data_IF_776218999736
#
_entry.id   IF_776218999736
#
_cell.length_a   1.000
_cell.length_b   1.000
_cell.length_c   1.000
_cell.angle_alpha   90.00
_cell.angle_beta   90.00
_cell.angle_gamma   90.00
#
_symmetry.space_group_name_H-M   'P 1'
#
loop_
_entity.id
_entity.type
_entity.pdbx_description
1 polymer ?
#
# COMPACT_ATOMS: atom_id res chain seq x y z
N UNK A 1 1.06 -10.41 -19.54
CA UNK A 1 -0.30 -10.14 -18.73
C UNK A 1 0.02 -8.17 -18.59
N UNK A 2 -1.04 -7.37 -18.58
CA UNK A 2 -1.17 -5.99 -18.39
C UNK A 2 -1.70 -6.24 -16.90
N UNK A 3 -0.92 -5.76 -15.88
CA UNK A 3 -0.63 -5.87 -14.93
C UNK A 3 -1.96 -4.27 -14.69
N UNK A 4 -2.93 -5.41 -14.52
CA UNK A 4 -4.11 -4.05 -14.39
C UNK A 4 -4.18 -4.05 -12.69
N UNK A 5 -3.88 -2.56 -12.32
CA UNK A 5 -4.16 -1.94 -11.16
C UNK A 5 -5.04 -2.04 -10.36
N UNK A 6 -5.54 -1.98 -9.37
CA UNK A 6 -6.52 -2.55 -7.96
C UNK A 6 -7.15 -1.25 -8.08
N UNK A 7 -8.72 -1.12 -8.66
CA UNK A 7 -9.47 -0.07 -8.08
C UNK A 7 -9.63 0.10 -6.91
N UNK A 8 -9.24 -0.47 -5.71
CA UNK A 8 -9.73 -0.38 -4.19
C UNK A 8 -8.62 -0.37 -3.67
N UNK A 9 -7.33 0.11 -3.91
CA UNK A 9 -5.96 -0.13 -3.18
C UNK A 9 -6.31 0.95 -2.24
N UNK A 10 -5.69 0.30 -0.57
CA UNK A 10 -5.49 1.26 0.44
C UNK A 10 -4.43 2.34 0.81
N UNK A 11 -4.12 2.71 1.54
CA UNK A 11 -2.54 3.53 1.89
C UNK A 11 -2.41 2.27 2.73
N UNK A 12 -1.04 1.94 2.94
CA UNK A 12 0.02 0.77 3.70
C UNK A 12 1.04 1.90 3.86
N UNK A 13 2.20 1.71 5.02
CA UNK A 13 3.12 1.95 5.65
C UNK A 13 4.13 0.61 6.18
N UNK A 14 5.52 0.49 5.81
CA UNK A 14 6.04 -0.52 6.55
C UNK A 14 6.23 -0.30 7.65
N UNK A 15 6.51 -1.48 8.56
CA UNK A 15 6.30 -1.94 10.17
C UNK A 15 7.06 -1.21 10.81
N UNK A 16 8.11 -1.32 9.81
CA UNK A 16 10.22 -0.90 10.85
C UNK A 16 10.27 0.56 9.86
N UNK A 17 11.26 1.02 10.76
CA UNK A 17 12.46 2.12 9.88
C UNK A 17 13.03 2.00 8.89
N UNK A 18 13.44 2.40 7.55
CA UNK A 18 13.10 3.70 7.63
C UNK A 18 11.35 3.74 6.93
N UNK A 19 10.50 4.25 7.83
CA UNK A 19 9.23 3.98 7.21
C UNK A 19 9.42 4.39 5.93
N UNK A 20 8.61 3.79 4.96
CA UNK A 20 7.62 3.63 3.47
C UNK A 20 6.24 3.61 3.36
N UNK A 21 5.87 4.44 2.68
CA UNK A 21 4.36 4.49 2.07
C UNK A 21 4.12 3.76 0.86
N UNK A 22 2.96 3.00 0.69
CA UNK A 22 2.65 2.55 -0.34
C UNK A 22 1.15 2.43 -0.54
N UNK A 23 0.51 1.68 -2.06
CA UNK A 23 -0.60 1.57 -1.74
C UNK A 23 -0.66 0.23 -1.63
N UNK A 24 -1.50 -0.73 -1.00
CA UNK A 24 -2.22 -1.89 -0.97
C UNK A 24 -3.15 -2.58 -1.13
N UNK A 25 -3.35 -3.52 -2.00
CA UNK A 25 -4.68 -4.53 -2.67
C UNK A 25 -4.35 -5.93 -2.17
N UNK A 26 -5.45 -6.42 -1.40
CA UNK A 26 -5.56 -7.68 -1.62
C UNK A 26 -5.62 -8.72 -3.39
N UNK A 27 -4.95 -9.51 -3.18
CA UNK A 27 -4.97 -10.40 -4.69
C UNK A 27 -5.63 -11.68 -4.13
N UNK A 28 -6.18 -12.17 -5.32
CA UNK A 28 -7.01 -13.94 -5.01
C UNK A 28 -5.60 -14.51 -4.27
N UNK A 29 -5.87 -15.83 -3.77
CA UNK A 29 -4.97 -16.57 -3.32
C UNK A 29 -3.93 -16.14 -2.14
N UNK A 30 -4.38 -15.13 -1.29
CA UNK A 30 -4.01 -14.50 0.13
C UNK A 30 -2.74 -14.11 -0.18
N UNK A 31 -2.62 -13.04 -1.20
CA UNK A 31 -1.88 -12.35 -1.58
C UNK A 31 -2.00 -10.92 -1.52
N UNK A 32 -1.05 -10.11 -1.23
CA UNK A 32 -0.76 -8.66 -1.52
C UNK A 32 -0.64 -7.95 -2.54
N UNK A 33 -0.52 -7.23 -3.76
CA UNK A 33 0.01 -6.17 -3.90
C UNK A 33 0.69 -4.99 -3.48
N UNK A 34 1.63 -4.52 -3.64
CA UNK A 34 2.30 -3.30 -2.68
C UNK A 34 2.22 -2.28 -4.28
N UNK A 35 2.17 -1.53 -4.41
CA UNK A 35 2.60 0.07 -5.22
C UNK A 35 3.18 1.14 -4.58
N UNK A 36 4.44 0.89 -5.36
CA UNK A 36 5.02 2.31 -4.43
C UNK A 36 4.71 3.23 -5.53
N UNK A 37 4.57 4.61 -4.76
CA UNK A 37 4.11 5.45 -5.64
C UNK A 37 5.24 6.44 -6.16
N UNK A 38 6.69 6.86 -5.76
CA UNK A 38 7.46 7.03 -5.89
C UNK A 38 8.10 6.56 -7.23
N UNK A 39 8.52 5.26 -7.38
CA UNK A 39 8.75 4.36 -8.88
C UNK A 39 7.68 4.03 -9.89
N UNK A 40 6.15 3.75 -9.00
CA UNK A 40 5.68 3.16 -10.20
C UNK A 40 5.62 1.81 -10.21
N UNK A 41 6.87 1.43 -8.97
CA UNK A 41 7.09 -0.72 -8.76
C UNK A 41 5.82 -1.26 -8.36
N UNK A 42 5.75 -2.32 -8.80
CA UNK A 42 4.55 -3.16 -8.22
C UNK A 42 4.99 -4.47 -7.81
N UNK A 43 4.75 -5.06 -6.33
CA UNK A 43 5.66 -5.99 -5.91
C UNK A 43 4.37 -7.34 -5.80
N UNK A 44 4.23 -8.15 -5.66
CA UNK A 44 3.39 -9.38 -5.37
C UNK A 44 4.06 -9.77 -4.01
N UNK A 45 3.51 -9.68 -2.87
CA UNK A 45 3.38 -10.30 -1.44
C UNK A 45 2.97 -11.55 -0.76
N UNK A 46 3.50 -12.74 -0.55
CA UNK A 46 2.36 -14.10 0.38
C UNK A 46 1.61 -12.94 1.20
N UNK A 47 0.69 -13.30 1.99
CA UNK A 47 -0.03 -12.88 3.58
C UNK A 47 0.92 -13.01 4.80
N UNK A 48 1.99 -13.82 4.47
CA UNK A 48 2.89 -13.85 5.65
C UNK A 48 3.86 -12.41 5.21
N UNK A 49 4.27 -12.66 4.06
CA UNK A 49 5.64 -11.59 3.45
C UNK A 49 4.62 -9.79 4.42
N UNK A 50 3.64 -9.92 3.32
CA UNK A 50 2.86 -8.65 3.89
C UNK A 50 2.80 -8.00 5.54
N UNK A 51 2.16 -9.16 6.37
CA UNK A 51 2.38 -9.46 7.40
C UNK A 51 3.75 -8.55 7.82
N UNK A 52 4.58 -9.07 8.37
CA UNK A 52 5.58 -9.03 8.34
C UNK A 52 6.24 -7.55 7.75
N UNK A 53 6.04 -6.97 6.68
CA UNK A 53 7.07 -6.15 6.14
C UNK A 53 5.82 -4.80 6.46
N UNK A 54 4.74 -5.14 5.94
CA UNK A 54 3.59 -3.49 5.61
C UNK A 54 2.11 -3.74 6.90
N UNK A 55 2.01 -2.47 6.97
CA UNK A 55 0.47 -2.20 7.84
C UNK A 55 -0.39 -1.23 7.20
N UNK A 56 -2.03 -1.92 6.89
CA UNK A 56 -2.78 -0.63 6.35
C UNK A 56 -2.91 0.43 7.63
N UNK A 57 -3.23 1.49 6.76
CA UNK A 57 -3.40 2.82 7.25
C UNK A 57 -4.44 2.20 8.93
N UNK A 58 -5.88 1.69 8.35
CA UNK A 58 -7.03 1.38 8.95
C UNK A 58 -6.38 0.32 10.08
N UNK A 59 -5.47 0.10 10.01
CA UNK A 59 -4.53 -1.03 11.31
C UNK A 59 -3.80 -0.52 12.36
N UNK A 60 -3.06 0.85 11.93
CA UNK A 60 -2.15 1.88 12.33
C UNK A 60 -2.87 2.08 13.51
N UNK A 61 -2.18 2.78 14.75
CA UNK A 61 -2.82 3.45 15.93
C UNK A 61 -3.08 4.57 15.73
N UNK A 62 -3.65 5.87 16.04
CA UNK A 62 -3.79 6.83 15.32
C UNK A 62 -2.15 7.88 15.27
N UNK A 63 -1.79 7.82 16.39
CA UNK A 63 0.02 8.37 16.05
C UNK A 63 0.57 8.29 15.04
N UNK A 64 0.73 6.55 14.10
CA UNK A 64 1.61 6.13 12.96
C UNK A 64 0.50 6.84 11.57
N UNK A 65 -1.16 7.05 11.81
CA UNK A 65 -1.86 7.45 11.16
C UNK A 65 -1.49 8.72 10.51
N UNK A 66 -1.17 9.88 11.36
CA UNK A 66 -0.50 10.90 11.36
C UNK A 66 0.65 11.12 9.79
N UNK A 67 1.75 9.66 10.12
CA UNK A 67 2.75 9.50 9.16
C UNK A 67 2.09 9.42 7.68
N UNK A 68 0.76 9.48 7.21
CA UNK A 68 -0.27 9.55 6.17
C UNK A 68 -0.68 10.69 5.43
N UNK A 69 -0.53 11.98 6.17
CA UNK A 69 -0.83 12.95 6.30
C UNK A 69 -0.18 13.64 5.18
N UNK A 70 -0.88 14.23 3.98
CA UNK A 70 -0.47 14.60 2.70
C UNK A 70 -0.08 13.38 1.65
N UNK A 71 -0.38 12.40 2.29
CA UNK A 71 -0.18 11.20 1.10
C UNK A 71 -1.68 10.72 0.43
N UNK A 72 -1.72 11.21 -0.20
CA UNK A 72 -3.10 10.96 -1.30
C UNK A 72 -3.93 9.54 -1.15
N UNK A 73 -5.31 9.50 -1.37
CA UNK A 73 -5.56 8.42 -1.51
C UNK A 73 -5.04 7.80 -3.22
N UNK A 74 -5.16 6.28 -2.98
CA UNK A 74 -4.85 5.50 -4.30
C UNK A 74 -5.77 6.19 -5.55
N UNK A 75 -6.91 6.60 -5.28
CA UNK A 75 -7.37 6.92 -6.43
C UNK A 75 -7.45 8.17 -6.99
N UNK A 76 -6.98 9.54 -6.06
CA UNK A 76 -6.47 10.40 -6.27
C UNK A 76 -5.18 10.57 -6.90
N UNK A 77 -3.95 9.55 -6.52
CA UNK A 77 -3.01 9.12 -7.03
C UNK A 77 -2.98 9.00 -8.59
N UNK A 78 -3.85 7.83 -9.06
CA UNK A 78 -3.75 7.18 -10.15
C UNK A 78 -5.06 7.70 -11.02
N UNK A 79 -5.67 8.19 -10.79
CA UNK A 79 -6.97 8.95 -11.57
C UNK A 79 -7.24 10.27 -11.83
N UNK A 80 -6.71 11.17 -10.39
CA UNK A 80 -6.38 13.13 -10.49
C UNK A 80 -5.57 13.52 -11.33
N UNK A 81 -5.38 13.43 -12.60
CA UNK A 81 -4.67 14.04 -13.39
C UNK A 81 -5.95 14.76 -14.44
#
# INVERSE_FOLDING_TARGET
MKKELPMRAQRAITVTMPYQRAYAAPLPRHRWQIILPGTGEVLVLTEDEFSETWVLESECPPAVRKLFDGFESYARWRWGK
#
